data_IF_515886852848
#
_entry.id   IF_515886852848
#
_cell.length_a   1.000
_cell.length_b   1.000
_cell.length_c   1.000
_cell.angle_alpha   90.00
_cell.angle_beta   90.00
_cell.angle_gamma   90.00
#
_symmetry.space_group_name_H-M   'P 1'
#
loop_
_entity.id
_entity.type
_entity.pdbx_description
1 polymer ?
#
# COMPACT_ATOMS: atom_id res chain seq x y z
N UNK A 1 18.60 5.57 14.42
CA UNK A 1 18.35 4.76 13.86
C UNK A 1 19.03 5.00 12.04
N UNK A 2 19.78 4.12 11.67
CA UNK A 2 20.48 4.58 10.52
C UNK A 2 19.02 3.60 9.92
N UNK A 3 18.79 4.36 8.81
CA UNK A 3 17.84 4.10 7.61
C UNK A 3 19.87 3.18 6.70
N UNK A 4 19.45 1.63 6.88
CA UNK A 4 20.58 1.30 5.53
C UNK A 4 19.66 1.81 4.19
N UNK A 5 20.08 2.51 3.55
CA UNK A 5 19.06 2.59 2.52
C UNK A 5 20.14 1.55 1.19
N UNK A 6 20.60 1.04 1.94
CA UNK A 6 21.52 -0.51 1.15
C UNK A 6 20.31 -1.46 0.84
N UNK A 7 19.42 -1.52 1.31
CA UNK A 7 18.43 -2.76 1.57
C UNK A 7 17.42 -2.75 0.40
N UNK A 8 17.28 -0.82 0.14
CA UNK A 8 16.36 -0.69 -1.21
C UNK A 8 16.91 -0.83 -2.41
N UNK A 9 18.61 -0.30 -2.45
CA UNK A 9 18.75 -0.03 -3.64
C UNK A 9 20.38 -0.97 -4.27
N UNK A 10 19.67 -2.51 -3.89
CA UNK A 10 20.68 -3.41 -4.67
C UNK A 10 20.28 -3.63 -5.90
N UNK A 11 21.45 -3.68 -6.98
CA UNK A 11 21.36 -3.85 -8.15
C UNK A 11 21.72 -4.96 -8.55
N UNK A 12 21.00 -6.11 -7.50
CA UNK A 12 21.05 -7.49 -7.42
C UNK A 12 19.48 -8.04 -7.71
N UNK A 13 18.95 -7.22 -7.09
CA UNK A 13 17.91 -7.87 -6.76
C UNK A 13 16.99 -8.84 -8.24
N UNK A 14 16.23 -10.07 -8.27
CA UNK A 14 15.63 -10.31 -8.98
C UNK A 14 14.86 -9.20 -9.57
N UNK A 15 14.37 -9.30 -10.99
CA UNK A 15 13.28 -8.12 -11.82
C UNK A 15 12.12 -8.87 -12.12
N UNK A 16 10.60 -9.00 -11.25
CA UNK A 16 9.82 -9.42 -11.83
C UNK A 16 9.13 -8.24 -13.17
N UNK A 17 8.67 -9.56 -13.98
CA UNK A 17 8.47 -8.54 -15.29
C UNK A 17 7.12 -8.79 -15.14
N UNK A 18 6.42 -7.97 -14.17
CA UNK A 18 4.95 -7.49 -14.06
C UNK A 18 4.55 -7.17 -15.48
N UNK A 19 4.82 -7.54 -16.83
CA UNK A 19 4.09 -6.69 -17.90
C UNK A 19 3.89 -7.78 -18.86
N UNK A 20 4.85 -8.86 -18.69
CA UNK A 20 4.39 -10.08 -19.75
C UNK A 20 3.17 -10.03 -20.30
N UNK A 21 3.19 -10.24 -21.47
CA UNK A 21 1.66 -11.15 -22.13
C UNK A 21 1.41 -12.14 -21.95
N UNK A 22 2.36 -12.90 -21.22
CA UNK A 22 2.08 -14.13 -20.72
C UNK A 22 1.29 -14.14 -19.55
N UNK A 23 1.20 -13.04 -18.94
CA UNK A 23 -0.11 -13.07 -17.21
C UNK A 23 -1.36 -12.60 -17.52
N UNK A 24 -1.65 -12.43 -19.24
CA UNK A 24 -3.11 -12.19 -19.93
C UNK A 24 -4.07 -13.56 -19.56
N UNK A 25 -3.44 -14.70 -19.73
CA UNK A 25 -4.47 -15.86 -19.66
C UNK A 25 -3.95 -16.30 -17.74
N UNK A 26 -3.13 -15.43 -16.84
CA UNK A 26 -3.37 -16.24 -15.65
C UNK A 26 -4.24 -16.09 -14.71
N UNK A 27 -4.27 -17.48 -14.56
CA UNK A 27 -5.22 -17.76 -13.16
C UNK A 27 -4.85 -17.16 -11.51
N UNK A 28 -3.59 -16.64 -11.81
CA UNK A 28 -3.41 -16.68 -10.24
C UNK A 28 -4.02 -15.72 -9.72
N UNK A 29 -4.76 -16.17 -8.43
CA UNK A 29 -5.56 -15.13 -7.85
C UNK A 29 -4.89 -15.00 -6.64
N UNK A 30 -3.51 -15.25 -6.38
CA UNK A 30 -2.86 -14.45 -5.00
C UNK A 30 -1.52 -14.47 -5.36
N UNK A 31 -1.06 -13.72 -5.50
CA UNK A 31 0.67 -13.53 -5.90
C UNK A 31 1.39 -12.68 -4.50
N UNK A 32 2.56 -13.28 -4.00
CA UNK A 32 3.34 -12.99 -3.12
C UNK A 32 4.74 -12.30 -4.18
N UNK A 33 5.33 -11.34 -3.92
CA UNK A 33 6.64 -10.79 -4.23
C UNK A 33 7.37 -10.49 -2.82
N UNK A 34 8.55 -11.64 -2.74
CA UNK A 34 9.57 -10.97 -1.80
C UNK A 34 11.06 -10.41 -2.14
N UNK A 35 11.47 -9.67 -1.56
CA UNK A 35 13.00 -9.05 -1.96
C UNK A 35 12.91 -9.15 -3.87
N UNK A 36 12.22 -7.97 -4.66
CA UNK A 36 12.57 -8.30 -5.90
C UNK A 36 12.18 -6.77 -6.07
N UNK A 37 12.59 -6.42 -7.41
CA UNK A 37 12.75 -5.17 -8.09
C UNK A 37 11.48 -5.77 -8.72
N UNK A 38 10.14 -4.77 -9.17
CA UNK A 38 9.09 -4.85 -9.63
C UNK A 38 9.31 -3.86 -11.20
N UNK A 39 9.43 -4.62 -12.10
CA UNK A 39 9.04 -4.10 -13.64
C UNK A 39 7.91 -3.14 -13.32
N UNK A 40 7.26 -1.85 -13.23
CA UNK A 40 6.34 -1.63 -13.63
C UNK A 40 5.92 -0.93 -15.15
N UNK A 41 4.79 -1.33 -16.16
CA UNK A 41 4.36 -0.72 -17.07
C UNK A 41 4.82 0.94 -16.96
N UNK A 42 5.79 1.04 -17.99
CA UNK A 42 6.02 2.30 -18.59
C UNK A 42 4.66 3.12 -18.88
N UNK A 43 3.48 2.50 -19.49
CA UNK A 43 2.73 3.32 -20.26
C UNK A 43 1.23 1.98 -19.94
N UNK A 44 0.08 2.80 -19.52
CA UNK A 44 -1.01 1.84 -19.52
C UNK A 44 -1.22 1.42 -21.16
N UNK A 45 -0.43 0.46 -21.36
CA UNK A 45 -0.66 -0.19 -23.17
C UNK A 45 -2.50 -0.52 -22.99
N UNK A 46 -2.97 -0.20 -24.38
CA UNK A 46 -4.45 -1.10 -24.11
C UNK A 46 -4.54 -2.03 -24.52
N UNK A 47 -3.36 -3.14 -24.65
CA UNK A 47 -3.31 -4.72 -24.59
C UNK A 47 -2.42 -5.28 -23.80
N UNK A 48 -3.79 -4.87 -22.64
CA UNK A 48 -3.58 -6.30 -21.84
C UNK A 48 -2.73 -6.99 -20.79
N UNK A 49 -1.75 -6.73 -20.59
CA UNK A 49 -0.81 -7.38 -19.91
C UNK A 49 -1.51 -6.91 -18.56
N UNK A 50 -1.39 -8.67 -18.00
CA UNK A 50 -1.59 -8.36 -16.26
C UNK A 50 -2.69 -9.23 -15.48
N UNK A 51 -2.67 -9.21 -14.24
CA UNK A 51 -3.01 -10.02 -13.26
C UNK A 51 -4.96 -10.22 -13.40
N UNK A 52 -5.26 -10.19 -14.18
CA UNK A 52 -7.02 -10.22 -14.37
C UNK A 52 -7.76 -10.94 -13.24
N UNK A 53 -7.20 -11.82 -12.90
CA UNK A 53 -8.08 -12.91 -11.64
C UNK A 53 -7.32 -12.39 -10.20
N UNK A 54 -6.05 -12.15 -9.96
CA UNK A 54 -5.47 -11.66 -8.89
C UNK A 54 -5.97 -11.08 -7.97
N UNK A 55 -7.15 -11.36 -7.30
CA UNK A 55 -7.81 -10.96 -5.57
C UNK A 55 -6.78 -10.58 -4.49
N UNK A 56 -5.39 -11.20 -4.10
CA UNK A 56 -4.71 -10.56 -3.02
C UNK A 56 -3.29 -10.33 -3.91
N UNK A 57 -2.49 -9.10 -3.42
CA UNK A 57 -1.28 -8.80 -4.01
C UNK A 57 -0.17 -8.75 -2.76
N UNK A 58 0.90 -9.40 -2.53
CA UNK A 58 1.25 -9.34 -1.19
C UNK A 58 2.85 -8.45 -1.58
N UNK A 59 3.22 -7.46 -1.07
CA UNK A 59 4.62 -7.20 -1.71
C UNK A 59 5.37 -7.19 -0.48
N UNK A 60 6.91 -7.34 -0.28
CA UNK A 60 7.64 -7.01 0.82
C UNK A 60 9.18 -7.17 0.18
N UNK A 61 9.20 -6.45 1.36
CA UNK A 61 11.22 -5.72 0.87
C UNK A 61 11.17 -5.70 -1.09
N UNK A 62 9.80 -4.76 -1.39
CA UNK A 62 10.36 -4.72 -2.78
C UNK A 62 11.22 -3.41 -2.79
N UNK A 63 12.54 -3.46 -3.92
CA UNK A 63 12.71 -2.08 -3.76
C UNK A 63 12.02 -1.13 -4.92
N UNK A 64 12.31 -0.12 -5.42
CA UNK A 64 12.04 0.56 -6.66
C UNK A 64 10.65 0.90 -6.74
N UNK A 65 9.79 0.63 -6.14
CA UNK A 65 8.64 0.13 -6.48
C UNK A 65 7.65 1.54 -6.71
N UNK A 66 8.09 2.69 -7.56
CA UNK A 66 7.64 3.60 -7.99
C UNK A 66 6.46 3.75 -8.19
N UNK A 67 5.38 4.38 -8.59
CA UNK A 67 4.22 4.68 -8.79
C UNK A 67 3.53 3.28 -9.16
N UNK A 68 2.60 2.60 -7.85
CA UNK A 68 2.35 1.28 -8.23
C UNK A 68 0.62 1.49 -9.02
N UNK A 69 0.05 2.34 -9.23
CA UNK A 69 -1.07 2.66 -9.91
C UNK A 69 -1.13 2.25 -11.26
N UNK A 70 -0.16 2.08 -12.39
CA UNK A 70 -0.39 1.74 -13.47
C UNK A 70 -0.43 -0.07 -13.25
N UNK A 71 0.28 -0.76 -12.43
CA UNK A 71 0.25 -2.27 -11.97
C UNK A 71 -1.45 -2.42 -11.89
N UNK A 72 -1.83 -1.94 -10.55
CA UNK A 72 -2.91 -2.15 -9.84
C UNK A 72 -4.10 -1.66 -11.30
N UNK A 73 -4.09 -1.12 -11.60
CA UNK A 73 -5.16 -0.94 -13.33
C UNK A 73 -5.48 -2.60 -13.87
N UNK A 74 -3.97 -2.63 -14.10
CA UNK A 74 -4.32 -3.93 -14.75
C UNK A 74 -4.61 -5.11 -14.06
N UNK A 75 -5.37 -5.25 -12.89
CA UNK A 75 -5.31 -5.80 -11.45
C UNK A 75 -6.84 -5.82 -10.96
N UNK A 76 -7.93 -5.47 -12.15
CA UNK A 76 -9.48 -5.30 -12.17
C UNK A 76 -10.13 -6.24 -10.65
N UNK A 77 -9.36 -7.61 -10.51
CA UNK A 77 -10.56 -8.21 -9.17
C UNK A 77 -9.12 -7.87 -7.75
N UNK A 78 -8.75 -7.27 -7.46
CA UNK A 78 -7.73 -6.95 -6.46
C UNK A 78 -8.50 -6.84 -5.55
N UNK A 79 -8.67 -7.34 -4.64
CA UNK A 79 -9.18 -7.35 -3.34
C UNK A 79 -8.12 -6.78 -2.15
N UNK A 80 -7.42 -7.00 -2.07
CA UNK A 80 -6.59 -7.49 -0.42
C UNK A 80 -5.16 -6.95 -1.53
N UNK A 81 -4.42 -5.79 -0.79
CA UNK A 81 -3.16 -5.40 -1.16
C UNK A 81 -2.46 -5.05 0.29
N UNK A 82 -1.41 -5.68 0.16
CA UNK A 82 -0.28 -5.77 1.57
C UNK A 82 0.97 -5.68 1.54
N UNK A 83 1.82 -4.26 1.46
CA UNK A 83 2.83 -3.89 1.85
C UNK A 83 3.60 -3.47 2.53
N UNK A 84 4.95 -4.07 2.28
CA UNK A 84 5.49 -3.90 3.76
C UNK A 84 6.83 -3.83 3.54
N UNK A 85 7.72 -3.10 4.55
CA UNK A 85 9.18 -2.92 4.32
C UNK A 85 9.60 -2.69 2.82
N UNK A 86 8.87 -1.70 2.08
CA UNK A 86 8.82 -1.18 0.88
C UNK A 86 9.52 0.61 0.82
N UNK A 87 9.75 0.71 -0.20
CA UNK A 87 9.86 2.90 -0.84
C UNK A 87 8.32 2.73 -1.60
N UNK A 88 7.59 3.18 -1.47
CA UNK A 88 6.59 3.40 -1.98
C UNK A 88 6.54 5.36 -2.07
N UNK A 89 6.48 5.94 -3.54
CA UNK A 89 6.31 7.28 -2.92
C UNK A 89 4.86 7.48 -3.03
N UNK A 90 3.97 6.98 -3.95
CA UNK A 90 2.81 7.41 -3.72
C UNK A 90 1.73 6.59 -4.13
N UNK A 91 0.84 5.75 -3.55
CA UNK A 91 -0.26 5.25 -3.51
C UNK A 91 -1.89 5.47 -3.63
N UNK A 92 -2.21 4.74 -4.75
CA UNK A 92 -3.71 5.43 -5.04
C UNK A 92 -4.24 4.34 -4.94
N UNK A 93 -4.70 3.55 -3.79
CA UNK A 93 -5.94 2.16 -4.02
C UNK A 93 -7.60 1.89 -4.61
N UNK A 94 -7.72 1.40 -5.08
CA UNK A 94 -8.96 0.93 -6.05
C UNK A 94 -9.72 0.24 -4.88
N UNK A 95 -9.04 -0.52 -3.95
CA UNK A 95 -10.50 -1.98 -3.62
C UNK A 95 -9.77 -2.22 -2.22
N UNK A 96 -10.33 -3.04 -1.80
CA UNK A 96 -11.66 -3.55 -0.37
C UNK A 96 -10.40 -3.45 1.09
N UNK A 97 -9.19 -4.06 0.65
CA UNK A 97 -8.30 -4.36 2.36
C UNK A 97 -7.19 -3.37 1.62
N UNK A 98 -6.66 -2.58 2.49
CA UNK A 98 -4.82 -2.30 2.31
C UNK A 98 -4.31 -2.34 3.47
N UNK A 99 -3.12 -2.93 3.52
CA UNK A 99 -2.01 -2.96 4.51
C UNK A 99 -0.64 -2.04 4.12
N UNK A 100 -0.03 -1.27 4.91
CA UNK A 100 0.88 -0.59 4.70
C UNK A 100 1.81 -1.37 6.10
N UNK A 101 2.98 -1.28 6.23
CA UNK A 101 3.90 -1.80 7.19
C UNK A 101 5.16 -1.41 6.70
N UNK A 102 5.65 -0.65 7.88
CA UNK A 102 7.27 -0.04 8.08
C UNK A 102 7.93 0.19 6.59
N UNK A 103 6.60 0.67 5.80
CA UNK A 103 7.24 1.57 4.31
C UNK A 103 7.91 2.76 4.69
N UNK A 104 8.70 3.21 3.59
CA UNK A 104 8.77 4.96 3.97
C UNK A 104 8.33 4.61 2.70
N UNK A 105 6.66 5.95 3.31
CA UNK A 105 5.77 6.30 2.30
C UNK A 105 5.28 7.92 2.28
N UNK A 106 5.45 8.91 1.12
CA UNK A 106 4.97 10.17 1.65
C UNK A 106 3.80 10.47 1.29
N UNK A 107 2.93 9.39 0.82
CA UNK A 107 1.51 10.02 0.50
C UNK A 107 0.58 8.48 0.48
N UNK A 108 -0.27 8.41 0.69
CA UNK A 108 -1.29 7.16 0.91
C UNK A 108 -2.49 8.18 0.86
N UNK A 109 -3.19 7.96 -1.07
CA UNK A 109 -4.21 8.70 -1.36
C UNK A 109 -5.57 7.49 -1.26
N UNK A 110 -6.69 7.18 -0.35
CA UNK A 110 -7.52 6.43 -0.21
C UNK A 110 -8.60 7.01 -0.78
N UNK A 111 -8.85 6.20 -2.39
CA UNK A 111 -10.05 7.05 -3.25
C UNK A 111 -11.26 6.42 -2.88
N UNK A 112 -12.55 6.68 -2.75
CA UNK A 112 -13.76 6.36 -2.10
C UNK A 112 -14.63 5.29 -2.56
N UNK A 113 -13.56 4.45 -4.00
CA UNK A 113 -14.13 3.20 -3.81
C UNK A 113 -13.41 1.94 -2.96
N UNK A 114 -14.46 1.85 -2.31
CA UNK A 114 -14.68 0.07 -1.53
C UNK A 114 -13.51 0.13 -0.63
N UNK A 115 -12.50 0.94 -0.22
CA UNK A 115 -12.01 0.62 1.17
C UNK A 115 -13.09 0.21 2.03
N UNK A 116 -12.68 -1.00 2.50
CA UNK A 116 -13.73 -1.34 3.86
C UNK A 116 -12.52 -1.72 4.79
N UNK A 117 -11.02 -2.01 5.03
CA UNK A 117 -10.18 -2.13 6.01
C UNK A 117 -9.27 -1.93 5.48
N UNK A 118 -8.31 -0.71 6.66
CA UNK A 118 -7.31 -0.20 6.46
C UNK A 118 -6.42 -0.59 7.49
N UNK A 119 -4.87 -0.64 7.24
CA UNK A 119 -4.26 -1.32 8.40
C UNK A 119 -2.93 -0.48 7.60
N UNK A 120 -2.46 0.23 9.02
CA UNK A 120 -1.00 0.75 9.02
C UNK A 120 -0.35 0.28 10.05
N UNK A 121 0.86 0.23 10.19
CA UNK A 121 1.93 0.00 11.00
C UNK A 121 2.86 0.60 10.71
N UNK A 122 3.69 1.47 11.26
CA UNK A 122 4.98 2.35 10.86
C UNK A 122 5.45 3.62 11.31
N UNK A 123 5.74 4.31 11.11
CA UNK A 123 6.15 5.51 11.42
C UNK A 123 5.87 6.49 12.41
N UNK A 124 5.78 7.30 13.08
CA UNK A 124 4.20 8.30 13.82
C UNK A 124 3.90 9.25 12.96
N UNK A 125 4.19 9.77 11.45
CA UNK A 125 3.37 10.28 10.48
C UNK A 125 2.81 9.67 9.97
N UNK A 126 1.39 9.91 9.75
CA UNK A 126 0.40 9.00 9.02
C UNK A 126 0.65 9.99 8.07
N UNK A 127 1.20 9.09 6.55
CA UNK A 127 0.88 9.73 5.42
C UNK A 127 0.18 9.83 4.47
N UNK A 128 -1.31 9.77 5.32
CA UNK A 128 -2.78 9.80 4.54
C UNK A 128 -3.42 11.39 4.19
N UNK A 129 -4.01 11.20 2.94
CA UNK A 129 -4.56 12.41 2.56
C UNK A 129 -6.13 12.07 2.16
N UNK A 130 -6.61 12.46 2.53
CA UNK A 130 -8.10 12.03 1.95
C UNK A 130 -8.84 13.35 1.64
N UNK A 131 -9.38 12.42 -0.18
CA UNK A 131 -9.82 13.67 -0.89
C UNK A 131 -11.26 13.50 -0.72
N UNK A 132 -12.40 12.20 -0.32
CA UNK A 132 -13.86 12.28 -0.38
C UNK A 132 -13.96 11.06 0.98
N UNK A 133 -15.18 11.54 1.07
CA UNK A 133 -15.84 10.34 1.98
C UNK A 133 -15.12 9.24 1.69
N UNK A 134 -14.68 8.45 2.69
CA UNK A 134 -14.39 7.02 2.56
C UNK A 134 -15.53 5.52 2.96
N UNK A 135 -15.35 4.81 2.14
CA UNK A 135 -16.44 3.64 3.04
C UNK A 135 -15.99 2.68 3.99
N UNK A 136 -14.57 3.18 4.70
CA UNK A 136 -14.05 2.73 5.83
C UNK A 136 -14.88 1.84 6.60
N UNK A 137 -14.88 0.75 7.07
CA UNK A 137 -15.76 0.45 8.27
C UNK A 137 -14.52 -0.18 9.48
N UNK A 138 -13.34 -0.61 8.77
CA UNK A 138 -11.99 -0.76 9.96
C UNK A 138 -11.11 0.03 9.40
N UNK A 139 -10.40 0.55 10.56
CA UNK A 139 -8.72 0.74 10.75
C UNK A 139 -8.62 0.62 11.68
N UNK A 140 -7.15 0.02 11.59
CA UNK A 140 -6.06 -0.43 12.89
C UNK A 140 -4.62 0.36 12.19
N UNK A 141 -3.80 1.18 13.54
CA UNK A 141 -2.96 2.17 13.19
C UNK A 141 -2.21 1.61 14.46
N UNK A 142 -1.25 1.01 14.03
CA UNK A 142 -0.08 0.68 14.87
C UNK A 142 1.08 2.16 14.66
N UNK A 143 1.58 2.82 15.55
CA UNK A 143 2.91 3.70 15.58
C UNK A 143 3.73 3.13 16.22
N UNK A 144 4.99 3.16 15.72
CA UNK A 144 6.03 2.29 16.24
C UNK A 144 7.09 3.25 17.08
N UNK A 145 6.26 4.74 16.86
CA UNK A 145 7.27 5.23 18.30
C UNK A 145 6.05 6.68 18.34
N UNK A 146 6.16 6.86 19.78
CA UNK A 146 5.41 8.35 19.70
C UNK A 146 6.02 9.44 19.07
N UNK A 147 5.59 9.75 18.02
CA UNK A 147 5.65 11.11 17.74
C UNK A 147 4.93 12.44 18.04
N UNK A 148 5.00 13.38 17.16
CA UNK A 148 4.26 14.68 17.77
C UNK A 148 3.07 14.28 17.51
N UNK A 149 2.15 14.37 18.94
CA UNK A 149 1.14 13.82 19.60
C UNK A 149 0.10 14.97 18.59
N UNK A 150 0.69 16.44 18.38
CA UNK A 150 -0.44 16.76 17.39
C UNK A 150 -0.90 16.39 16.10
N UNK A 151 0.17 16.22 15.43
CA UNK A 151 0.35 15.36 13.94
C UNK A 151 -0.39 14.22 13.48
N UNK A 152 0.08 13.75 14.95
CA UNK A 152 -1.04 12.16 14.77
C UNK A 152 -1.83 12.27 14.75
N UNK A 153 -2.60 13.27 16.10
CA UNK A 153 -3.66 13.52 16.15
C UNK A 153 -4.87 14.44 15.02
N UNK A 154 -4.38 14.80 14.57
CA UNK A 154 -5.22 15.46 13.54
C UNK A 154 -5.24 14.89 12.23
N UNK A 155 -4.53 13.79 12.02
CA UNK A 155 -4.24 12.88 11.03
C UNK A 155 -5.07 11.92 11.42
N UNK A 156 -5.38 11.19 12.47
CA UNK A 156 -6.46 10.21 13.15
C UNK A 156 -7.81 11.12 12.85
N UNK A 157 -7.92 11.99 13.49
CA UNK A 157 -9.24 12.94 13.41
C UNK A 157 -10.06 12.98 12.11
N UNK A 158 -8.48 13.30 10.84
CA UNK A 158 -9.63 13.10 9.43
C UNK A 158 -9.54 11.64 9.05
N UNK A 159 -9.47 10.72 9.35
CA UNK A 159 -9.55 9.55 9.21
C UNK A 159 -11.30 9.22 9.63
N UNK A 160 -11.05 9.56 10.66
CA UNK A 160 -12.91 9.78 11.67
C UNK A 160 -13.57 10.81 10.93
N UNK A 161 -13.65 11.53 10.68
CA UNK A 161 -14.17 12.78 9.95
C UNK A 161 -14.62 11.92 8.68
N UNK A 162 -13.56 11.92 8.48
CA UNK A 162 -13.69 10.96 6.52
C UNK A 162 -14.58 9.43 6.37
N UNK A 163 -14.65 8.68 7.48
CA UNK A 163 -15.21 7.69 7.59
C UNK A 163 -16.43 7.44 8.58
N UNK A 164 -17.43 8.14 8.53
CA UNK A 164 -18.24 8.43 9.81
C UNK A 164 -19.09 7.10 10.05
N UNK A 165 -18.80 6.17 9.19
CA UNK A 165 -19.80 4.69 8.97
C UNK A 165 -18.34 4.09 9.55
N UNK A 166 -17.31 4.20 10.09
CA UNK A 166 -16.50 3.36 11.32
C UNK A 166 -16.96 2.95 12.11
N UNK A 167 -17.13 1.32 12.08
CA UNK A 167 -17.41 0.76 12.85
C UNK A 167 -16.38 0.32 14.35
N UNK A 168 -15.37 -0.15 13.53
CA UNK A 168 -13.71 -0.08 14.48
C UNK A 168 -12.45 0.47 14.03
N UNK A 169 -12.27 1.19 15.18
CA UNK A 169 -11.44 2.12 14.85
C UNK A 169 -10.10 1.57 16.06
N UNK A 170 -8.88 0.75 15.94
CA UNK A 170 -7.94 0.57 17.17
C UNK A 170 -6.42 1.58 16.76
N UNK A 171 -6.42 2.02 18.13
CA UNK A 171 -4.88 2.99 17.77
C UNK A 171 -3.80 2.53 18.59
N UNK A 172 -2.56 1.41 18.19
CA UNK A 172 -1.66 1.08 19.21
C UNK A 172 -1.00 1.97 18.77
N UNK A 173 -0.16 2.36 20.15
CA UNK A 173 0.86 3.00 20.21
C UNK A 173 2.11 2.56 20.89
N UNK A 174 3.50 1.99 20.43
CA UNK A 174 3.99 1.60 20.79
C UNK A 174 5.27 2.24 20.99
N UNK A 175 5.68 2.36 22.84
CA UNK A 175 6.62 2.76 23.52
C UNK A 175 7.83 2.40 23.20
N UNK A 176 8.64 2.48 22.76
CA UNK A 176 10.43 1.79 22.42
C UNK A 176 11.00 2.97 23.86
N UNK A 177 10.85 2.54 24.70
CA UNK A 177 12.08 3.14 25.97
C UNK A 177 13.59 2.94 25.62
#
# INVERSE_FOLDING_TARGET
MYTDDSIFTSKNKYRFPATSSSWLSSIVMSLALGNVCLELPVIPDDDGGGFKMLKKLQLQLVGDLGDLTPFLSNCPALEWLSITRSFVPHLVVPRTYLHVGHCDIESIQLRAASITTFEYVGAPFLPIKINDSLKLSKANVTLSRVGDTLVVILRLTQIIEAAPQLEHFVLHMNSLD
#
